data_IF_439721402501
#
_entry.id   IF_439721402501
#
_cell.length_a   1.000
_cell.length_b   1.000
_cell.length_c   1.000
_cell.angle_alpha   90.00
_cell.angle_beta   90.00
_cell.angle_gamma   90.00
#
_symmetry.space_group_name_H-M   'P 1'
#
loop_
_entity.id
_entity.type
_entity.pdbx_description
1 polymer ?
#
# COMPACT_ATOMS: atom_id res chain seq x y z
N UNK A 1 -27.36 -34.44 -3.18
CA UNK A 1 -28.22 -33.25 -3.49
C UNK A 1 -27.05 -32.02 -4.57
N UNK A 2 -27.13 -32.00 -5.83
CA UNK A 2 -26.02 -31.45 -6.29
C UNK A 2 -27.15 -29.62 -6.02
N UNK A 3 -26.38 -28.54 -5.21
CA UNK A 3 -26.78 -27.14 -5.48
C UNK A 3 -26.90 -26.71 -6.77
N UNK A 4 -27.75 -26.01 -7.23
CA UNK A 4 -27.85 -25.70 -8.65
C UNK A 4 -27.20 -24.02 -8.67
N UNK A 5 -25.71 -24.16 -9.31
CA UNK A 5 -25.13 -22.65 -8.85
C UNK A 5 -25.93 -21.97 -10.06
N UNK A 6 -26.10 -20.84 -10.15
CA UNK A 6 -26.80 -19.90 -10.51
C UNK A 6 -25.56 -18.98 -11.25
N UNK A 7 -25.63 -18.85 -12.76
CA UNK A 7 -24.53 -18.21 -13.46
C UNK A 7 -24.22 -16.67 -13.08
N UNK A 8 -25.38 -16.09 -12.41
CA UNK A 8 -25.78 -14.48 -12.72
C UNK A 8 -25.41 -13.91 -11.21
N UNK A 9 -25.03 -14.76 -9.74
CA UNK A 9 -24.64 -14.09 -8.81
C UNK A 9 -23.22 -14.73 -8.71
N UNK A 10 -22.39 -15.03 -9.32
CA UNK A 10 -21.17 -15.40 -9.17
C UNK A 10 -19.87 -14.63 -10.27
N UNK A 11 -19.77 -13.79 -10.65
CA UNK A 11 -18.83 -12.75 -11.10
C UNK A 11 -18.15 -11.41 -9.96
N UNK A 12 -17.67 -11.86 -8.93
CA UNK A 12 -17.66 -10.74 -8.45
C UNK A 12 -17.09 -10.73 -6.80
N UNK A 13 -17.10 -11.60 -6.18
CA UNK A 13 -16.88 -12.41 -5.03
C UNK A 13 -15.91 -13.07 -4.65
N UNK A 14 -15.08 -14.23 -5.54
CA UNK A 14 -14.26 -15.03 -5.71
C UNK A 14 -12.76 -14.44 -6.32
N UNK A 15 -12.65 -12.83 -7.17
CA UNK A 15 -11.84 -12.23 -7.54
C UNK A 15 -11.24 -11.35 -6.02
N UNK A 16 -11.88 -11.02 -5.29
CA UNK A 16 -11.28 -10.49 -4.15
C UNK A 16 -10.47 -11.16 -3.08
N UNK A 17 -9.25 -10.93 -2.69
CA UNK A 17 -8.16 -11.19 -2.23
C UNK A 17 -9.05 -11.13 -1.10
N UNK A 18 -7.60 -11.97 0.62
CA UNK A 18 -8.23 -11.98 1.87
C UNK A 18 -8.84 -10.31 2.80
N UNK A 19 -8.08 -9.27 1.80
CA UNK A 19 -7.77 -8.16 2.65
C UNK A 19 -8.97 -7.54 2.34
N UNK A 20 -9.59 -6.76 3.05
CA UNK A 20 -10.85 -5.88 3.40
C UNK A 20 -10.23 -4.66 4.03
N UNK A 21 -10.09 -3.34 3.07
CA UNK A 21 -9.93 -2.08 3.79
C UNK A 21 -10.89 -1.23 4.37
N UNK A 22 -10.61 -0.12 5.35
CA UNK A 22 -11.99 0.62 5.69
C UNK A 22 -11.21 2.18 5.08
N UNK A 23 -11.08 2.61 4.08
CA UNK A 23 -10.52 3.24 3.36
C UNK A 23 -11.31 5.07 3.89
N UNK A 24 -13.11 4.63 3.98
CA UNK A 24 -13.72 5.41 4.25
C UNK A 24 -13.48 5.91 5.56
N UNK A 25 -13.05 5.19 6.57
CA UNK A 25 -12.68 5.49 7.89
C UNK A 25 -11.44 6.47 8.00
N UNK A 26 -10.35 5.96 7.08
CA UNK A 26 -9.13 6.72 6.84
C UNK A 26 -9.41 8.29 6.37
N UNK A 27 -10.42 8.03 5.50
CA UNK A 27 -10.64 9.43 5.15
C UNK A 27 -11.09 10.26 5.83
N UNK A 28 -11.91 9.36 6.85
CA UNK A 28 -12.68 10.24 7.79
C UNK A 28 -11.75 10.97 8.94
N UNK A 29 -11.03 10.15 9.52
CA UNK A 29 -9.76 10.25 10.67
C UNK A 29 -8.90 11.77 9.99
N UNK A 30 -8.75 11.60 8.31
CA UNK A 30 -7.40 12.90 8.31
C UNK A 30 -8.55 13.80 7.77
N UNK A 31 -9.59 14.17 6.95
CA UNK A 31 -10.27 15.14 5.95
C UNK A 31 -10.84 15.67 7.59
N UNK A 32 -11.95 14.86 8.16
CA UNK A 32 -12.92 15.23 9.21
C UNK A 32 -12.61 15.56 10.60
N UNK A 33 -12.13 14.80 11.45
CA UNK A 33 -11.79 14.63 12.58
C UNK A 33 -10.57 15.29 13.05
N UNK A 34 -9.48 15.46 11.96
CA UNK A 34 -7.85 16.41 12.49
C UNK A 34 -7.53 16.59 11.03
N UNK A 35 -8.74 17.75 10.87
CA UNK A 35 -8.77 18.74 9.98
C UNK A 35 -7.81 18.87 8.66
N UNK A 36 -7.30 17.37 8.21
CA UNK A 36 -6.70 17.38 6.85
C UNK A 36 -7.01 18.58 5.74
N UNK A 37 -8.17 18.52 5.64
CA UNK A 37 -8.80 19.33 4.22
C UNK A 37 -8.08 20.63 4.64
N UNK A 38 -7.84 21.13 6.07
CA UNK A 38 -7.14 23.00 6.29
C UNK A 38 -5.60 23.18 6.09
N UNK A 39 -4.86 22.21 5.77
CA UNK A 39 -3.76 21.59 5.62
C UNK A 39 -2.88 21.48 4.48
N UNK A 40 -3.41 20.50 4.54
CA UNK A 40 -2.78 20.36 2.54
C UNK A 40 -2.38 21.03 1.77
N UNK A 41 -1.92 20.74 0.78
CA UNK A 41 -1.47 21.94 -0.40
C UNK A 41 -1.68 23.47 0.17
N UNK A 42 -1.12 23.76 2.02
CA UNK A 42 -0.26 24.61 1.93
C UNK A 42 1.11 24.22 2.87
N UNK A 43 1.73 25.36 2.92
CA UNK A 43 3.41 25.48 3.99
C UNK A 43 4.32 24.40 3.17
N UNK A 44 4.69 23.30 3.95
CA UNK A 44 5.25 22.53 3.69
C UNK A 44 4.97 21.42 2.86
N UNK A 45 3.55 21.49 2.88
CA UNK A 45 2.68 19.91 2.02
C UNK A 45 2.02 20.62 1.07
N UNK A 46 2.81 21.94 0.48
CA UNK A 46 1.97 22.39 -1.03
C UNK A 46 2.05 21.34 -2.39
N UNK A 47 2.60 20.45 -2.06
CA UNK A 47 2.65 19.33 -3.39
C UNK A 47 1.47 18.49 -3.29
N UNK A 48 0.84 18.44 -2.23
CA UNK A 48 -0.05 17.19 -2.14
C UNK A 48 -1.59 17.77 -1.37
N UNK A 49 -2.46 18.68 -2.31
CA UNK A 49 -4.02 19.11 -2.00
C UNK A 49 -4.14 17.96 -1.15
N UNK A 50 -5.86 18.08 -0.90
CA UNK A 50 -6.95 16.79 -0.36
C UNK A 50 -7.55 16.07 -1.33
N UNK A 51 -7.51 16.69 -2.80
CA UNK A 51 -8.13 15.83 -3.67
C UNK A 51 -6.70 14.34 -4.22
N UNK A 52 -5.80 15.43 -4.41
CA UNK A 52 -4.40 14.33 -4.99
C UNK A 52 -4.37 13.47 -3.43
N UNK A 53 -4.65 13.97 -2.43
CA UNK A 53 -4.46 13.21 -0.84
C UNK A 53 -5.63 11.59 -1.66
N UNK A 54 -6.51 11.83 -1.34
CA UNK A 54 -7.61 10.94 -1.84
C UNK A 54 -7.30 10.50 -3.00
N UNK A 55 -6.98 10.74 -4.02
CA UNK A 55 -6.36 10.07 -5.15
C UNK A 55 -5.22 9.13 -4.97
N UNK A 56 -4.38 9.61 -4.08
CA UNK A 56 -3.51 8.54 -3.23
C UNK A 56 -3.72 7.49 -2.65
N UNK A 57 -4.87 7.33 -2.11
CA UNK A 57 -5.16 6.43 -1.17
C UNK A 57 -5.90 5.73 -1.61
N UNK A 58 -6.64 5.92 -2.52
CA UNK A 58 -7.43 5.40 -3.68
C UNK A 58 -6.60 4.10 -4.39
N UNK A 59 -5.64 4.79 -4.96
CA UNK A 59 -4.36 3.76 -5.99
C UNK A 59 -3.84 2.60 -5.09
N UNK A 60 -3.33 3.61 -3.58
CA UNK A 60 -2.71 2.25 -2.99
C UNK A 60 -4.04 1.18 -1.78
N UNK A 61 -4.99 1.50 -2.05
CA UNK A 61 -6.04 0.67 -2.23
C UNK A 61 -5.97 -0.15 -2.90
N UNK A 62 -6.40 0.14 -4.08
CA UNK A 62 -6.68 -0.72 -5.37
C UNK A 62 -4.93 -1.39 -5.26
N UNK A 63 -3.80 -0.81 -5.13
CA UNK A 63 -2.70 -2.09 -5.43
C UNK A 63 -2.47 -3.05 -4.14
N UNK A 64 -3.01 -2.28 -2.91
CA UNK A 64 -3.58 -3.15 -1.58
C UNK A 64 -4.29 -4.32 -1.81
N UNK A 65 -5.51 -4.33 -2.30
CA UNK A 65 -6.31 -5.25 -2.65
C UNK A 65 -6.35 -6.30 -4.07
N UNK A 66 -5.74 -5.86 -4.52
CA UNK A 66 -5.09 -7.07 -6.25
C UNK A 66 -3.95 -7.16 -5.95
N UNK A 67 -2.97 -6.41 -6.15
CA UNK A 67 -1.07 -7.10 -6.42
C UNK A 67 -0.93 -7.21 -5.05
N UNK A 68 -0.56 -6.53 -3.90
CA UNK A 68 -0.10 -6.94 -2.74
C UNK A 68 -0.65 -7.93 -1.99
N UNK A 69 -1.73 -8.29 -2.08
CA UNK A 69 -2.60 -9.12 -1.14
C UNK A 69 -2.73 -10.54 -1.76
N UNK A 70 -2.10 -10.47 -2.96
CA UNK A 70 -2.11 -11.69 -3.77
C UNK A 70 -1.17 -12.67 -3.58
N UNK A 71 0.20 -12.15 -3.09
CA UNK A 71 0.74 -13.12 -2.65
C UNK A 71 1.14 -13.71 -1.15
N UNK A 72 -0.08 -13.24 -0.67
CA UNK A 72 -0.35 -13.36 1.19
C UNK A 72 0.05 -14.86 1.52
N UNK A 73 -0.92 -15.40 0.86
CA UNK A 73 -0.80 -16.80 1.26
C UNK A 73 -0.15 -17.86 0.41
N UNK A 74 0.50 -17.97 -0.69
CA UNK A 74 1.79 -17.92 -1.51
C UNK A 74 3.01 -17.96 -0.58
N UNK A 75 3.21 -16.54 -0.10
CA UNK A 75 4.63 -16.34 0.43
C UNK A 75 4.72 -17.12 2.16
N UNK A 76 3.12 -17.70 2.81
CA UNK A 76 3.11 -18.02 3.47
C UNK A 76 3.53 -19.78 3.74
N UNK A 77 2.65 -20.16 2.26
CA UNK A 77 2.75 -21.54 2.17
C UNK A 77 4.04 -22.07 1.38
N UNK A 78 4.62 -21.31 0.35
CA UNK A 78 6.25 -21.80 0.24
C UNK A 78 7.01 -20.31 0.56
N UNK A 79 7.49 -20.71 1.36
CA UNK A 79 8.70 -19.78 2.23
C UNK A 79 9.74 -19.21 1.32
N UNK A 80 10.19 -18.32 1.71
CA UNK A 80 11.42 -17.88 1.03
C UNK A 80 12.91 -18.83 1.59
N UNK A 81 13.98 -19.81 1.06
CA UNK A 81 14.99 -20.71 0.85
C UNK A 81 15.86 -19.71 0.51
N UNK A 82 16.91 -20.28 1.73
CA UNK A 82 18.28 -19.68 1.73
C UNK A 82 19.55 -20.76 1.32
N UNK A 83 19.67 -20.82 0.27
CA UNK A 83 20.63 -21.51 -0.75
C UNK A 83 21.51 -20.67 -1.05
N UNK A 84 23.04 -21.32 -0.96
CA UNK A 84 24.35 -20.72 -1.40
C UNK A 84 24.31 -19.08 -0.95
N UNK A 85 24.29 -19.09 0.01
CA UNK A 85 24.69 -17.86 0.98
C UNK A 85 23.59 -16.76 0.23
N UNK A 86 22.30 -16.79 -0.71
CA UNK A 86 21.84 -16.38 -1.25
C UNK A 86 19.96 -16.53 -0.68
N UNK A 87 19.24 -15.85 -0.30
CA UNK A 87 17.92 -16.01 -0.01
C UNK A 87 16.71 -16.02 -1.52
N UNK A 88 15.73 -16.77 -1.54
CA UNK A 88 15.23 -17.17 -2.96
C UNK A 88 13.94 -16.68 -2.58
N UNK A 89 13.49 -15.41 -2.97
CA UNK A 89 11.93 -15.45 -2.53
C UNK A 89 11.05 -16.01 -3.57
N UNK A 90 9.69 -16.12 -3.18
CA UNK A 90 8.54 -16.65 -4.18
C UNK A 90 8.80 -15.51 -5.12
N UNK A 91 8.22 -15.98 -6.58
CA UNK A 91 7.82 -15.37 -7.66
C UNK A 91 6.44 -14.54 -7.44
N UNK A 92 5.60 -15.26 -6.78
CA UNK A 92 4.25 -14.10 -6.28
C UNK A 92 4.66 -12.94 -5.78
N UNK A 93 5.56 -13.16 -4.15
CA UNK A 93 5.93 -12.33 -3.70
C UNK A 93 6.87 -11.27 -4.03
N UNK A 94 7.77 -11.52 -5.43
CA UNK A 94 8.70 -10.64 -6.11
C UNK A 94 7.60 -9.94 -7.18
N UNK A 95 6.54 -10.71 -7.62
CA UNK A 95 5.36 -9.57 -8.38
C UNK A 95 4.75 -8.46 -7.34
N UNK A 96 4.30 -9.11 -6.23
CA UNK A 96 4.15 -7.49 -5.28
C UNK A 96 4.92 -6.83 -5.34
N UNK A 97 6.07 -7.14 -4.73
CA UNK A 97 7.17 -5.72 -4.48
C UNK A 97 7.18 -4.95 -6.08
N UNK A 98 7.03 -5.75 -6.93
CA UNK A 98 7.49 -4.85 -8.36
C UNK A 98 6.89 -4.08 -8.38
N UNK A 99 5.08 -4.57 -8.64
CA UNK A 99 3.96 -3.73 -8.58
C UNK A 99 3.80 -2.34 -7.81
N UNK A 100 4.62 -2.45 -5.99
CA UNK A 100 4.29 -1.17 -5.53
C UNK A 100 5.47 -0.90 -6.38
N UNK A 101 6.77 -1.20 -6.52
CA UNK A 101 7.89 -0.10 -7.57
C UNK A 101 7.57 0.45 -8.99
N UNK A 102 6.88 -0.25 -9.47
CA UNK A 102 6.58 -0.18 -10.83
C UNK A 102 5.55 1.18 -10.65
N UNK A 103 4.63 1.14 -9.22
CA UNK A 103 3.72 2.53 -9.07
C UNK A 103 4.37 3.89 -9.15
N UNK A 104 5.61 3.44 -8.39
CA UNK A 104 6.52 4.60 -7.77
C UNK A 104 5.78 4.97 -6.47
N UNK A 105 5.60 4.29 -5.75
CA UNK A 105 4.64 3.81 -3.99
C UNK A 105 5.98 4.22 -3.35
N UNK A 106 6.84 3.98 -3.42
CA UNK A 106 8.38 4.11 -2.64
C UNK A 106 8.15 5.84 -2.50
N UNK A 107 7.96 6.43 -3.58
CA UNK A 107 8.48 8.04 -3.39
C UNK A 107 7.10 8.59 -2.12
N UNK A 108 6.13 8.10 -1.91
CA UNK A 108 5.31 8.53 -0.45
C UNK A 108 6.26 8.28 0.77
N UNK A 109 7.36 8.08 0.74
CA UNK A 109 8.12 7.58 1.63
C UNK A 109 9.43 8.68 1.94
N UNK A 110 9.59 9.54 0.30
CA UNK A 110 10.52 10.62 0.50
C UNK A 110 9.93 11.76 0.50
N UNK A 111 11.06 12.89 0.95
CA UNK A 111 10.88 14.33 0.83
C UNK A 111 11.47 15.10 -0.91
N UNK A 112 10.66 16.03 -1.18
CA UNK A 112 10.23 16.28 -2.46
C UNK A 112 12.15 16.28 -3.16
N UNK A 113 13.27 16.92 -2.10
CA UNK A 113 14.33 17.03 -2.75
C UNK A 113 14.67 15.50 -2.87
N UNK A 114 14.65 14.47 -2.52
CA UNK A 114 14.65 13.22 -3.43
C UNK A 114 13.88 12.48 -3.72
N UNK A 115 12.68 13.03 -4.68
CA UNK A 115 11.78 12.86 -5.69
C UNK A 115 10.76 11.95 -5.42
N UNK A 116 10.42 12.56 -3.94
CA UNK A 116 9.05 11.66 -3.33
C UNK A 116 7.89 13.46 -3.47
N UNK A 117 6.83 12.81 -3.10
CA UNK A 117 5.69 13.22 -2.96
C UNK A 117 5.42 14.63 -2.25
N UNK A 118 5.87 14.55 -1.49
CA UNK A 118 6.15 15.38 -0.70
C UNK A 118 4.45 15.56 0.73
N UNK A 119 4.35 14.12 0.71
CA UNK A 119 3.08 13.68 1.50
C UNK A 119 2.92 14.18 3.07
N UNK A 120 2.11 14.78 3.48
CA UNK A 120 2.14 14.55 5.23
C UNK A 120 2.23 13.50 6.04
N UNK A 121 2.91 13.44 7.08
CA UNK A 121 3.70 12.06 7.70
C UNK A 121 1.72 11.08 8.12
N UNK A 122 0.87 12.15 8.05
CA UNK A 122 -0.84 11.16 8.92
C UNK A 122 -0.89 10.12 7.44
N UNK A 123 -0.76 11.44 6.10
CA UNK A 123 -1.10 10.78 4.69
C UNK A 123 -0.46 9.16 4.43
N UNK A 124 1.20 10.13 4.42
CA UNK A 124 2.28 8.33 4.26
C UNK A 124 1.86 7.45 5.44
N UNK A 125 1.76 7.28 6.81
CA UNK A 125 1.31 6.15 7.47
C UNK A 125 -0.68 5.48 7.34
N UNK A 126 -1.37 6.83 6.78
CA UNK A 126 -2.52 6.19 6.33
C UNK A 126 -3.08 5.04 5.03
N UNK A 127 -1.66 5.52 4.27
CA UNK A 127 -1.41 4.59 2.84
C UNK A 127 -0.76 3.41 3.59
N UNK A 128 0.35 3.37 4.32
CA UNK A 128 0.95 2.21 4.61
C UNK A 128 0.09 1.21 5.44
N UNK A 129 -0.62 2.08 5.70
CA UNK A 129 -1.82 0.85 6.92
C UNK A 129 -2.43 0.24 5.69
N UNK A 130 -2.81 0.20 4.82
CA UNK A 130 -3.19 -0.08 3.44
C UNK A 130 -2.36 -1.69 3.06
N UNK A 131 -0.82 -1.32 2.90
CA UNK A 131 0.03 -1.85 2.58
C UNK A 131 0.39 -3.08 3.46
N UNK A 132 0.63 -2.32 5.06
CA UNK A 132 0.43 -3.56 6.16
C UNK A 132 -0.20 -4.58 5.98
N UNK A 133 -2.08 -4.18 5.99
CA UNK A 133 -3.45 -4.32 6.03
C UNK A 133 -3.09 -5.74 4.66
N UNK A 134 -3.02 -5.58 3.65
CA UNK A 134 -2.85 -6.60 2.64
C UNK A 134 -1.70 -7.70 2.78
N UNK A 135 -0.01 -7.07 3.27
CA UNK A 135 1.31 -7.63 3.54
C UNK A 135 2.21 -7.87 4.11
N UNK A 136 2.22 -7.83 5.81
CA UNK A 136 2.93 -7.28 6.58
C UNK A 136 4.11 -7.55 6.21
N UNK A 137 4.25 -8.76 5.33
CA UNK A 137 5.86 -9.26 4.84
C UNK A 137 6.42 -8.73 3.99
N UNK A 138 5.43 -8.37 2.79
CA UNK A 138 6.03 -7.89 1.59
C UNK A 138 6.47 -5.85 2.01
N UNK A 139 5.40 -5.50 3.19
CA UNK A 139 5.65 -4.11 3.04
C UNK A 139 6.91 -3.93 3.68
N UNK A 140 7.55 -4.91 4.85
CA UNK A 140 8.86 -4.58 5.29
C UNK A 140 10.34 -4.88 4.16
N UNK A 141 9.76 -5.72 3.07
CA UNK A 141 10.83 -5.42 1.79
C UNK A 141 10.95 -3.69 1.65
N UNK A 142 9.62 -2.68 1.34
CA UNK A 142 9.65 -2.25 0.59
C UNK A 142 9.55 -0.69 1.31
N UNK A 143 9.83 -0.71 3.01
CA UNK A 143 9.76 -0.10 3.88
C UNK A 143 10.86 0.58 3.93
N UNK A 144 11.92 0.51 3.19
CA UNK A 144 13.67 0.81 3.10
C UNK A 144 13.18 2.74 3.16
N UNK A 145 12.27 3.01 2.42
CA UNK A 145 12.39 4.42 1.95
C UNK A 145 12.23 5.15 3.55
N UNK A 146 11.28 4.44 4.40
CA UNK A 146 10.78 5.45 5.57
C UNK A 146 12.42 5.23 6.37
N UNK A 147 12.60 3.91 6.46
CA UNK A 147 13.92 3.62 7.39
C UNK A 147 15.09 5.03 6.64
N UNK A 148 15.35 5.08 5.24
CA UNK A 148 16.19 6.16 5.07
C UNK A 148 16.40 7.52 5.18
N UNK A 149 14.69 7.80 5.74
CA UNK A 149 14.47 9.08 5.89
C UNK A 149 15.27 10.12 7.57
N UNK A 150 15.85 8.99 8.09
CA UNK A 150 16.74 9.17 9.36
C UNK A 150 18.20 9.79 8.50
N UNK A 151 18.62 9.47 7.71
CA UNK A 151 20.26 9.83 6.85
C UNK A 151 19.90 11.09 6.37
N UNK A 152 18.55 11.99 6.18
CA UNK A 152 18.14 13.18 5.97
C UNK A 152 17.58 14.18 6.76
N UNK A 153 17.11 13.37 8.09
CA UNK A 153 16.98 14.51 8.96
C UNK A 153 18.26 15.28 10.28
N UNK A 154 19.19 14.85 9.72
CA UNK A 154 20.48 14.53 10.48
C UNK A 154 21.35 15.61 9.79
#
# INVERSE_FOLDING_TARGET
>A
MRIREDPEVNEGWWDMTHYKTNLRDIEFNLFEANDGAEYYGSGEFSEVDPATARHILREVERLSVHEFAASFEDADRNPPVFENHEVVLPDSLKASLAAFYDGGWDKLAYPVELGGFGAPPSLRWAAQELLVGANPSAYFYVSGGLMGLVLYMV
#
